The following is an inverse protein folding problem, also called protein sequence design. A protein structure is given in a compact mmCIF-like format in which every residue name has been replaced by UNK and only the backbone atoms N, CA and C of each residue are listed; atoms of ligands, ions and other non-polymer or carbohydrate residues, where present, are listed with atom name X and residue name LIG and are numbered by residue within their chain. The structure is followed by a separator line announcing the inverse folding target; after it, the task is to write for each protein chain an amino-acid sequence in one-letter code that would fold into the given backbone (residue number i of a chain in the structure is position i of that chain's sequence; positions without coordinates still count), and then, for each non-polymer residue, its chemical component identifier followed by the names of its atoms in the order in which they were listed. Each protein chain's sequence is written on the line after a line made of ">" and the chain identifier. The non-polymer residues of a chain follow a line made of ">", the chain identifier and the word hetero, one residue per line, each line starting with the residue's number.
data_IF_707163808643
#
_entry.id   IF_707163808643
#
_cell.length_a   1.000
_cell.length_b   1.000
_cell.length_c   1.000
_cell.angle_alpha   90.00
_cell.angle_beta   90.00
_cell.angle_gamma   90.00
#
_symmetry.space_group_name_H-M   'P 1'
#
loop_
_entity.id
_entity.type
_entity.pdbx_description
1 polymer ?
#
# COMPACT_ATOMS: atom_id res chain seq x y z
N UNK A 1 -28.39 -12.43 -3.27
CA UNK A 1 -27.48 -11.26 -3.86
C UNK A 1 -26.02 -11.01 -3.73
N UNK A 2 -25.15 -11.15 -4.56
CA UNK A 2 -23.65 -10.60 -4.84
C UNK A 2 -22.94 -10.96 -3.43
N UNK A 3 -22.12 -12.17 -3.44
CA UNK A 3 -20.85 -12.30 -2.23
C UNK A 3 -19.22 -12.02 -3.50
N UNK A 4 -19.08 -11.81 -4.40
CA UNK A 4 -18.38 -11.77 -5.08
C UNK A 4 -17.52 -10.48 -5.68
N UNK A 5 -18.01 -9.47 -5.50
CA UNK A 5 -17.11 -7.84 -5.61
C UNK A 5 -16.08 -7.61 -4.88
N UNK A 6 -16.44 -8.18 -2.98
CA UNK A 6 -15.54 -7.40 -2.58
C UNK A 6 -14.16 -8.36 -2.58
N UNK A 7 -14.12 -9.81 -3.12
CA UNK A 7 -12.78 -10.73 -3.13
C UNK A 7 -11.91 -9.96 -4.22
N UNK A 8 -12.46 -9.77 -5.55
CA UNK A 8 -12.00 -9.16 -6.62
C UNK A 8 -11.40 -7.24 -6.16
N UNK A 9 -12.17 -6.74 -5.45
CA UNK A 9 -11.85 -5.47 -4.86
C UNK A 9 -10.59 -5.80 -4.00
N UNK A 10 -10.56 -7.00 -3.54
CA UNK A 10 -9.65 -6.98 -1.76
C UNK A 10 -7.83 -7.73 -2.94
N UNK A 11 -8.21 -8.42 -4.01
CA UNK A 11 -7.09 -8.89 -4.75
C UNK A 11 -6.35 -7.29 -5.25
N UNK A 12 -7.24 -6.90 -6.04
CA UNK A 12 -6.46 -5.17 -6.48
C UNK A 12 -5.69 -4.49 -5.22
N UNK A 13 -6.26 -4.56 -4.61
CA UNK A 13 -6.04 -3.62 -3.30
C UNK A 13 -4.63 -4.57 -2.44
N UNK A 14 -4.74 -5.47 -2.84
CA UNK A 14 -3.65 -6.43 -2.25
C UNK A 14 -2.45 -6.32 -3.42
N UNK A 15 -2.60 -6.62 -4.63
CA UNK A 15 -1.93 -5.70 -6.02
C UNK A 15 -1.02 -4.98 -5.73
N UNK A 16 -2.14 -3.74 -5.95
CA UNK A 16 -1.32 -2.67 -5.34
C UNK A 16 -0.34 -2.02 -4.06
N UNK A 17 -0.43 -3.05 -2.90
CA UNK A 17 -0.04 -2.86 -1.84
C UNK A 17 1.33 -3.86 -1.99
N UNK A 18 1.56 -4.69 -2.62
CA UNK A 18 2.81 -5.61 -3.06
C UNK A 18 3.49 -4.57 -3.80
N UNK A 19 3.13 -3.60 -5.21
CA UNK A 19 4.06 -2.61 -5.69
C UNK A 19 4.11 -2.08 -4.87
N UNK A 20 3.70 -1.39 -4.01
CA UNK A 20 4.04 -0.47 -3.46
C UNK A 20 5.64 -1.05 -2.29
N UNK A 21 5.26 -2.39 -1.69
CA UNK A 21 6.12 -2.84 -1.09
C UNK A 21 7.46 -3.31 -1.86
N UNK A 22 7.06 -3.58 -2.59
CA UNK A 22 8.35 -3.44 -4.02
C UNK A 22 9.20 -2.68 -4.15
N UNK A 23 8.51 -1.45 -4.55
CA UNK A 23 9.34 -0.15 -4.38
C UNK A 23 9.87 0.41 -3.24
N UNK A 24 9.51 -0.03 -1.63
CA UNK A 24 10.18 0.12 -0.93
C UNK A 24 11.35 -0.63 -0.40
N UNK A 25 10.97 -2.13 -0.82
CA UNK A 25 12.33 -2.33 -1.11
C UNK A 25 13.19 -2.59 -1.91
N UNK A 26 13.02 -1.92 -2.73
CA UNK A 26 13.83 -1.63 -3.93
C UNK A 26 15.06 -0.32 -3.55
N UNK A 27 14.25 0.86 -2.96
CA UNK A 27 14.69 1.97 -2.83
C UNK A 27 14.93 2.43 -1.27
N UNK A 28 14.83 1.09 -0.68
CA UNK A 28 15.21 1.27 1.29
C UNK A 28 16.53 2.06 1.70
N UNK A 29 17.32 2.55 0.54
CA UNK A 29 18.29 3.28 1.08
C UNK A 29 18.19 4.48 1.12
N UNK A 30 17.08 5.17 0.15
CA UNK A 30 16.74 6.18 0.33
C UNK A 30 15.64 6.94 1.72
N UNK A 31 14.84 7.93 1.77
CA UNK A 31 14.01 8.48 2.94
C UNK A 31 12.72 8.25 1.92
N UNK A 32 12.18 7.32 1.74
CA UNK A 32 11.19 7.03 1.16
C UNK A 32 9.75 7.59 0.97
N UNK A 33 9.80 8.85 0.50
CA UNK A 33 8.57 9.99 0.50
C UNK A 33 6.86 8.36 0.01
N UNK A 34 6.47 8.58 1.62
CA UNK A 34 5.36 8.11 2.05
C UNK A 34 3.68 8.76 0.37
N UNK A 35 4.44 9.89 0.10
CA UNK A 35 3.33 10.84 -0.27
C UNK A 35 3.71 10.28 -1.96
N UNK A 36 4.66 9.97 -2.61
CA UNK A 36 5.03 9.27 -3.48
C UNK A 36 4.52 8.25 -3.88
N UNK A 37 5.16 7.29 -3.21
CA UNK A 37 4.31 6.01 -2.97
C UNK A 37 2.75 5.87 -3.29
N UNK A 38 2.45 6.80 -2.39
CA UNK A 38 0.60 6.90 -2.31
C UNK A 38 -0.31 7.60 -3.79
N UNK A 39 0.73 8.58 -4.64
CA UNK A 39 0.60 8.77 -5.74
C UNK A 39 0.62 7.77 -6.76
N UNK A 40 1.71 6.95 -6.68
CA UNK A 40 1.58 5.92 -7.30
C UNK A 40 0.63 4.55 -7.59
N UNK A 41 -0.37 4.62 -6.43
CA UNK A 41 -1.23 3.42 -6.27
C UNK A 41 -2.34 4.64 -6.08
N UNK A 42 -2.59 5.82 -6.20
CA UNK A 42 -3.88 6.55 -6.39
C UNK A 42 -4.72 6.67 -5.26
N UNK A 43 -3.89 6.81 -3.88
CA UNK A 43 -4.17 6.85 -2.44
C UNK A 43 -3.47 8.08 -1.80
N UNK A 44 -4.15 8.75 -0.98
CA UNK A 44 -3.45 9.66 0.19
C UNK A 44 -2.58 8.65 1.16
N UNK A 45 -1.34 9.77 1.35
CA UNK A 45 -0.54 9.34 1.81
C UNK A 45 -1.00 8.72 3.54
N UNK A 46 -1.67 9.11 3.86
CA UNK A 46 -2.42 8.87 5.49
C UNK A 46 -2.98 7.64 5.12
N UNK A 47 -3.90 7.55 4.09
CA UNK A 47 -4.85 6.39 4.06
C UNK A 47 -4.03 5.04 3.69
N UNK A 48 -3.13 5.15 2.68
CA UNK A 48 -1.58 4.13 2.75
C UNK A 48 -1.33 4.02 3.92
N UNK A 49 -0.49 4.58 4.70
CA UNK A 49 0.19 4.64 6.07
C UNK A 49 -1.24 3.56 7.15
N UNK A 50 -2.13 3.79 6.95
CA UNK A 50 -2.87 2.92 7.63
C UNK A 50 -3.77 1.85 7.30
N UNK A 51 -3.40 2.19 5.81
CA UNK A 51 -3.35 -0.17 4.84
C UNK A 51 -2.09 -0.51 5.24
N UNK A 52 -1.20 -0.04 4.93
CA UNK A 52 0.36 -0.31 5.06
C UNK A 52 0.61 -1.18 6.50
N UNK A 53 0.15 -0.15 7.78
CA UNK A 53 0.03 -1.37 8.76
C UNK A 53 -0.72 -1.98 9.21
N UNK A 54 -2.07 -1.98 8.63
CA UNK A 54 -2.79 -3.19 8.72
C UNK A 54 -2.67 -4.25 8.00
N UNK A 55 -1.84 -4.19 6.70
CA UNK A 55 -1.39 -5.18 6.38
C UNK A 55 -0.07 -6.16 6.26
N UNK A 56 0.97 -4.88 6.91
CA UNK A 56 1.78 -5.19 7.12
C UNK A 56 2.04 -5.65 9.04
N UNK A 57 1.72 -5.12 9.71
CA UNK A 57 1.82 -4.83 11.39
C UNK A 57 3.09 -3.79 11.43
N UNK A 58 3.40 -2.95 10.42
CA UNK A 58 5.10 -1.96 10.98
C UNK A 58 3.96 -0.82 10.34
N UNK A 59 4.94 0.17 10.90
CA UNK A 59 4.37 1.66 10.28
C UNK A 59 5.98 1.81 9.16
N UNK A 60 5.47 2.43 7.50
CA UNK A 60 6.93 2.74 7.47
C UNK A 60 7.72 3.30 7.85
N UNK A 61 7.19 4.32 9.03
CA UNK A 61 8.19 5.01 9.79
C UNK A 61 7.97 5.16 11.28
N UNK A 62 8.45 4.28 11.95
CA UNK A 62 9.27 5.49 13.27
C UNK A 62 10.48 5.90 13.32
#
# INVERSE_FOLDING_TARGET
>A
MTGKPATTQHLRDLARLRRVRDRIDRDYAQPLDVAALARGVHMSAGHLSRQFKRAFGESPYS
#
